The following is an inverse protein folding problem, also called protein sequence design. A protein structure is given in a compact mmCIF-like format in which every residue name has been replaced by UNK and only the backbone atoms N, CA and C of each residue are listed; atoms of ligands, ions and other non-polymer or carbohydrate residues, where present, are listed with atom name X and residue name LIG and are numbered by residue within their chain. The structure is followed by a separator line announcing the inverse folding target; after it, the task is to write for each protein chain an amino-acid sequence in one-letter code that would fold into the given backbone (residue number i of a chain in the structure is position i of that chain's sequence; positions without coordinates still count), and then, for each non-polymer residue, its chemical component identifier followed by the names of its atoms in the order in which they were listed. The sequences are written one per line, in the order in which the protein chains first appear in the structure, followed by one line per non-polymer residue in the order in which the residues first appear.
data_IF_194509516089
#
_entry.id   IF_194509516089
#
_cell.length_a   1.000
_cell.length_b   1.000
_cell.length_c   1.000
_cell.angle_alpha   90.00
_cell.angle_beta   90.00
_cell.angle_gamma   90.00
#
_symmetry.space_group_name_H-M   'P 1'
#
loop_
_entity.id
_entity.type
_entity.pdbx_description
1 polymer ?
#
# COMPACT_ATOMS: atom_id res chain seq x y z
N UNK A 1 15.68 27.25 26.85
CA UNK A 1 17.05 26.34 26.84
C UNK A 1 16.63 25.03 26.85
N UNK A 2 17.61 24.80 25.63
CA UNK A 2 17.27 23.28 24.58
C UNK A 2 17.02 22.13 25.28
N UNK A 3 15.92 21.34 25.22
CA UNK A 3 15.34 20.21 26.02
C UNK A 3 16.32 19.17 25.69
N UNK A 4 17.09 19.06 24.40
CA UNK A 4 17.92 18.42 23.95
C UNK A 4 18.96 17.27 24.53
N UNK A 5 19.22 17.92 25.39
CA UNK A 5 20.12 17.36 26.78
C UNK A 5 19.94 16.32 27.20
N UNK A 6 19.08 15.96 27.69
CA UNK A 6 18.77 15.50 29.42
C UNK A 6 18.25 13.72 28.56
N UNK A 7 17.55 13.43 27.57
CA UNK A 7 17.37 12.10 27.36
C UNK A 7 17.63 11.44 26.13
N UNK A 8 18.02 10.34 25.57
CA UNK A 8 18.71 9.78 24.72
C UNK A 8 17.38 9.54 23.55
N UNK A 9 16.70 10.02 22.83
CA UNK A 9 15.63 9.82 22.27
C UNK A 9 15.79 8.47 21.20
N UNK A 10 16.91 7.72 20.96
CA UNK A 10 16.99 6.22 20.53
C UNK A 10 16.74 5.38 20.85
N UNK A 11 16.92 5.32 22.59
CA UNK A 11 16.91 4.47 23.33
C UNK A 11 15.43 4.74 24.30
N UNK A 12 14.45 6.08 23.96
CA UNK A 12 13.40 6.05 24.62
C UNK A 12 12.11 5.55 25.18
N UNK A 13 11.59 5.08 26.53
CA UNK A 13 11.00 4.14 26.50
C UNK A 13 10.02 4.50 27.27
N UNK A 14 8.94 3.62 27.94
CA UNK A 14 7.44 4.16 28.36
C UNK A 14 8.21 4.63 30.07
N UNK A 15 9.33 4.12 30.35
CA UNK A 15 9.68 4.24 31.65
C UNK A 15 10.22 5.84 31.96
N UNK A 16 10.73 6.18 30.47
CA UNK A 16 11.30 7.71 30.45
C UNK A 16 9.81 8.86 30.44
N UNK A 17 8.86 8.30 29.60
CA UNK A 17 7.73 9.19 29.68
C UNK A 17 7.31 9.47 30.97
N UNK A 18 7.20 8.20 31.86
CA UNK A 18 6.79 8.44 33.37
C UNK A 18 7.60 9.26 33.79
N UNK A 19 8.83 9.50 34.16
CA UNK A 19 9.53 10.34 34.64
C UNK A 19 9.66 12.09 33.91
N UNK A 20 9.00 12.17 32.97
CA UNK A 20 8.50 13.36 32.66
C UNK A 20 7.62 14.55 32.89
N UNK A 21 7.96 15.51 33.78
CA UNK A 21 7.03 16.46 34.13
C UNK A 21 6.22 17.12 33.39
N UNK A 22 5.13 17.38 34.22
CA UNK A 22 3.94 18.01 32.59
C UNK A 22 4.36 19.27 32.30
N UNK A 23 5.08 20.32 32.70
CA UNK A 23 5.81 21.37 31.83
C UNK A 23 6.42 20.62 30.74
N UNK A 24 7.39 19.88 30.82
CA UNK A 24 8.18 18.96 29.56
C UNK A 24 7.37 18.01 28.79
N UNK A 25 6.23 17.38 29.26
CA UNK A 25 5.20 16.91 28.33
C UNK A 25 4.72 18.13 27.19
N UNK A 26 4.28 19.35 27.90
CA UNK A 26 3.49 20.29 27.03
C UNK A 26 4.14 20.66 26.25
N UNK A 27 5.98 20.96 26.51
CA UNK A 27 6.62 21.67 25.52
C UNK A 27 6.90 20.48 25.06
N UNK A 28 7.02 19.29 24.84
CA UNK A 28 7.19 18.07 24.15
C UNK A 28 6.10 17.75 22.85
N UNK A 29 4.87 17.79 23.31
CA UNK A 29 3.97 17.98 22.23
C UNK A 29 2.89 18.89 22.27
N UNK A 30 4.01 20.28 22.01
CA UNK A 30 2.98 21.83 22.11
C UNK A 30 2.38 21.79 20.46
N UNK A 31 0.84 21.60 20.92
CA UNK A 31 0.02 22.02 20.29
C UNK A 31 0.34 23.34 19.20
N UNK A 32 0.79 24.14 19.42
CA UNK A 32 1.13 25.36 18.48
C UNK A 32 2.14 25.41 17.68
N UNK A 33 2.76 24.38 17.81
CA UNK A 33 3.84 23.70 16.49
C UNK A 33 3.07 22.64 15.99
N UNK A 34 1.83 22.02 15.60
CA UNK A 34 1.30 21.15 14.65
C UNK A 34 0.56 22.37 13.57
N UNK A 35 0.68 22.00 12.31
CA UNK A 35 0.01 21.99 11.37
C UNK A 35 -1.12 21.98 11.12
N UNK A 36 -1.78 22.99 10.94
CA UNK A 36 -3.42 22.75 10.95
C UNK A 36 -4.34 23.72 10.07
N UNK A 37 -5.42 23.97 9.59
CA UNK A 37 -5.70 24.63 8.55
C UNK A 37 -6.10 24.29 7.48
N UNK A 38 -6.06 24.94 6.16
CA UNK A 38 -5.89 24.61 5.09
C UNK A 38 -4.47 23.95 4.69
N UNK A 39 -3.60 24.66 5.12
CA UNK A 39 -2.06 23.77 5.08
C UNK A 39 -2.23 22.37 5.23
N UNK A 40 -2.52 21.67 6.48
CA UNK A 40 -3.01 20.56 6.98
C UNK A 40 -3.67 20.10 5.72
N UNK A 41 -4.98 20.42 5.47
CA UNK A 41 -5.90 19.95 4.24
C UNK A 41 -4.86 19.44 2.90
N UNK A 42 -4.07 20.60 2.47
CA UNK A 42 -3.40 20.39 1.67
C UNK A 42 -2.08 19.44 1.19
N UNK A 43 -1.50 19.28 3.01
CA UNK A 43 -0.55 18.13 3.12
C UNK A 43 -1.22 16.75 3.06
N UNK A 44 -2.21 16.83 3.57
CA UNK A 44 -2.73 15.25 3.98
C UNK A 44 -3.37 14.93 1.96
N UNK A 45 -3.41 16.03 1.14
CA UNK A 45 -4.33 15.78 -0.26
C UNK A 45 -2.74 15.48 -0.79
N UNK A 46 -2.02 16.12 -0.23
CA UNK A 46 -0.64 15.66 -1.47
C UNK A 46 -0.24 14.03 -1.06
N UNK A 47 -0.36 14.02 0.39
CA UNK A 47 0.19 12.32 1.12
C UNK A 47 -0.50 11.57 0.42
N UNK A 48 -1.92 11.68 0.58
CA UNK A 48 -2.75 10.21 0.13
C UNK A 48 -3.03 10.55 -1.14
N UNK A 49 -2.84 11.69 -2.28
CA UNK A 49 -2.39 11.34 -3.97
C UNK A 49 -1.25 10.53 -4.08
N UNK A 50 -0.44 10.21 -3.21
CA UNK A 50 1.06 9.86 -3.72
C UNK A 50 0.62 8.72 -3.20
N UNK A 51 -0.19 8.38 -1.90
CA UNK A 51 -0.62 6.86 -1.99
C UNK A 51 -1.47 6.09 -2.65
N UNK A 52 -2.29 6.74 -3.04
CA UNK A 52 -3.57 6.21 -4.18
C UNK A 52 -2.56 6.12 -5.68
N UNK A 53 -1.45 6.96 -5.87
CA UNK A 53 -0.60 6.14 -6.88
C UNK A 53 0.36 5.09 -6.76
N UNK A 54 0.58 4.89 -5.64
CA UNK A 54 1.54 3.81 -4.72
C UNK A 54 0.70 3.03 -4.66
N UNK A 55 -0.65 2.99 -4.77
CA UNK A 55 -1.64 1.64 -4.69
C UNK A 55 -1.30 1.06 -3.01
N UNK A 56 -1.32 2.41 -2.31
CA UNK A 56 -1.16 1.87 -0.72
C UNK A 56 -2.46 2.42 -0.38
N UNK A 57 -3.70 3.21 -0.89
CA UNK A 57 -4.57 3.62 -0.24
C UNK A 57 -5.82 3.26 -1.56
N UNK A 58 -7.09 2.88 -1.65
CA UNK A 58 -8.03 2.68 -2.13
C UNK A 58 -9.13 3.64 -2.17
N UNK A 59 -8.82 4.77 -2.64
CA UNK A 59 -10.12 5.80 -2.27
C UNK A 59 -10.70 6.64 -3.37
N UNK A 60 -11.45 7.39 -3.94
CA UNK A 60 -11.44 8.94 -3.83
C UNK A 60 -11.26 9.85 -3.22
N UNK A 61 -10.79 11.10 -3.29
CA UNK A 61 -10.62 11.84 -2.97
C UNK A 61 -11.53 13.40 -3.61
N UNK A 62 -11.69 13.80 -2.53
CA UNK A 62 -12.49 15.36 -3.08
C UNK A 62 -12.51 16.29 -1.79
N UNK A 63 -12.51 17.41 -2.19
CA UNK A 63 -12.07 18.65 -1.48
C UNK A 63 -13.39 19.03 -1.42
N UNK A 64 -13.95 19.89 0.16
CA UNK A 64 -15.17 21.23 -0.31
C UNK A 64 -14.60 21.86 0.97
N UNK A 65 -14.75 23.08 0.53
CA UNK A 65 -14.20 24.36 1.20
C UNK A 65 -12.56 23.71 1.90
N UNK A 66 -12.76 23.50 3.28
CA UNK A 66 -11.32 23.82 4.29
C UNK A 66 -11.72 22.20 4.55
N UNK A 67 -12.72 21.02 4.38
CA UNK A 67 -12.60 19.65 4.30
C UNK A 67 -12.16 18.55 3.35
N UNK A 68 -11.41 17.95 3.76
CA UNK A 68 -11.41 16.56 3.05
C UNK A 68 -12.15 15.24 3.30
N UNK A 69 -12.87 14.65 2.39
CA UNK A 69 -13.77 13.82 1.87
C UNK A 69 -12.62 12.61 1.28
N UNK A 70 -12.38 11.48 1.52
CA UNK A 70 -11.76 10.33 1.33
C UNK A 70 -12.95 9.22 1.55
N UNK A 71 -13.57 8.62 0.67
CA UNK A 71 -14.10 7.30 0.48
C UNK A 71 -13.91 6.27 -0.44
N UNK A 72 -14.46 5.69 -0.47
CA UNK A 72 -14.23 3.85 -0.49
C UNK A 72 -15.44 3.00 -0.89
N UNK A 73 -15.43 1.82 -1.42
CA UNK A 73 -15.88 0.73 -0.91
C UNK A 73 -16.16 0.21 0.44
N UNK A 74 -15.17 0.14 0.75
CA UNK A 74 -14.28 -0.01 2.31
C UNK A 74 -14.78 1.11 3.65
N UNK A 75 -15.56 2.25 3.30
CA UNK A 75 -15.97 3.24 3.98
C UNK A 75 -15.82 4.42 3.55
N UNK A 76 -15.14 5.13 4.46
CA UNK A 76 -14.96 6.82 4.40
C UNK A 76 -14.66 7.73 5.54
N UNK A 77 -13.83 8.62 5.51
CA UNK A 77 -13.44 9.48 6.22
C UNK A 77 -13.30 11.07 5.69
N UNK A 78 -13.37 12.01 6.91
CA UNK A 78 -13.54 13.25 6.56
C UNK A 78 -12.75 13.62 7.12
N UNK A 79 -11.78 14.74 7.06
CA UNK A 79 -10.76 15.62 7.52
C UNK A 79 -11.22 16.68 7.83
N UNK A 80 -11.07 16.72 8.86
CA UNK A 80 -11.36 18.73 9.34
C UNK A 80 -9.90 19.16 9.71
N UNK A 81 -10.11 20.65 9.36
CA UNK A 81 -8.93 21.66 9.63
C UNK A 81 -7.92 21.81 10.64
N UNK A 82 -8.99 21.07 12.08
CA UNK A 82 -7.92 21.14 13.15
C UNK A 82 -7.40 19.74 13.07
N UNK A 83 -7.18 18.91 12.21
CA UNK A 83 -7.00 17.56 12.51
C UNK A 83 -8.20 16.10 12.73
N UNK A 84 -9.19 16.79 13.09
CA UNK A 84 -10.13 15.35 13.14
C UNK A 84 -10.60 15.25 12.23
N UNK A 85 -10.36 13.67 12.16
CA UNK A 85 -10.82 12.07 11.33
C UNK A 85 -12.03 12.12 11.75
N UNK A 86 -13.26 12.13 11.16
CA UNK A 86 -14.40 11.61 11.41
C UNK A 86 -14.73 10.74 9.97
N UNK A 87 -15.82 9.50 10.46
CA UNK A 87 -16.09 8.40 9.66
C UNK A 87 -15.69 7.13 10.03
N UNK A 88 -16.15 6.00 8.94
CA UNK A 88 -16.21 4.98 9.65
C UNK A 88 -15.38 3.59 8.29
N UNK A 89 -15.30 3.13 8.87
CA UNK A 89 -14.05 1.49 8.25
C UNK A 89 -13.01 1.29 7.69
N UNK A 90 -12.72 0.99 6.50
CA UNK A 90 -10.87 0.98 6.18
C UNK A 90 -10.23 2.05 6.27
N UNK A 91 -10.72 3.15 5.36
CA UNK A 91 -10.66 4.32 4.90
C UNK A 91 -10.08 5.16 5.78
N UNK A 92 -11.13 5.67 7.18
CA UNK A 92 -10.64 6.38 8.59
C UNK A 92 -9.20 5.64 9.03
N UNK A 93 -9.17 4.04 8.64
CA UNK A 93 -7.83 3.52 9.73
C UNK A 93 -6.93 3.72 8.84
N UNK A 94 -6.86 4.63 7.71
CA UNK A 94 -5.67 4.65 6.29
C UNK A 94 -5.21 5.77 6.31
N UNK A 95 -6.77 6.73 6.94
CA UNK A 95 -6.12 8.48 6.71
C UNK A 95 -5.90 8.87 8.09
N UNK A 96 -6.03 8.76 8.93
CA UNK A 96 -6.06 9.01 10.75
C UNK A 96 -4.36 9.32 10.70
N UNK A 97 -3.52 8.23 10.37
CA UNK A 97 -2.56 8.04 10.60
C UNK A 97 -1.69 9.09 9.85
N UNK A 98 -2.17 9.04 8.56
CA UNK A 98 -1.80 10.26 7.29
C UNK A 98 -1.56 11.67 8.20
N UNK A 99 -2.85 12.07 8.51
CA UNK A 99 -3.35 13.33 9.11
C UNK A 99 -2.11 13.66 10.49
N UNK A 100 -1.99 12.81 10.91
CA UNK A 100 -1.39 12.69 12.24
C UNK A 100 0.42 13.16 12.07
N UNK A 101 0.64 12.74 10.84
CA UNK A 101 2.45 12.42 10.03
C UNK A 101 2.25 13.63 9.42
N UNK A 102 1.39 14.61 8.61
CA UNK A 102 1.04 15.49 8.00
C UNK A 102 0.98 16.69 9.20
N UNK A 103 0.28 16.82 10.02
CA UNK A 103 0.45 17.81 11.38
C UNK A 103 1.67 18.07 11.27
N UNK A 104 2.74 17.42 11.68
CA UNK A 104 4.25 17.45 12.15
C UNK A 104 4.27 18.47 11.14
N UNK A 105 5.80 19.72 11.51
CA UNK A 105 6.48 20.38 10.84
C UNK A 105 7.56 19.93 10.12
N UNK A 106 7.91 18.83 10.83
CA UNK A 106 9.23 18.20 10.33
C UNK A 106 8.96 16.77 9.23
N UNK A 107 7.81 16.44 8.98
CA UNK A 107 7.34 15.66 8.20
C UNK A 107 7.49 16.06 6.87
N UNK A 108 7.72 15.20 5.74
CA UNK A 108 8.31 16.03 4.57
C UNK A 108 6.87 14.89 3.89
N UNK A 109 6.17 15.97 3.24
CA UNK A 109 5.54 15.49 2.19
C UNK A 109 5.28 14.82 0.94
N UNK A 110 5.34 13.60 0.41
CA UNK A 110 5.51 13.56 -0.70
C UNK A 110 4.76 14.20 -1.89
N UNK A 111 5.94 14.43 -3.03
CA UNK A 111 4.78 15.52 -4.06
C UNK A 111 4.27 14.30 -5.21
N UNK A 112 2.82 13.94 -5.34
CA UNK A 112 1.77 13.11 -5.90
C UNK A 112 2.16 14.02 -7.19
N UNK A 113 2.04 12.56 -8.37
CA UNK A 113 2.07 12.64 -9.73
C UNK A 113 0.99 13.10 -10.08
N UNK A 114 0.90 14.39 -11.46
CA UNK A 114 -0.41 14.81 -11.60
C UNK A 114 -1.39 13.54 -12.15
N UNK A 115 -0.96 12.35 -13.13
CA UNK A 115 -1.78 11.41 -13.08
C UNK A 115 -1.77 10.35 -11.65
N UNK A 116 -2.76 10.84 -10.56
CA UNK A 116 -2.20 10.25 -8.93
C UNK A 116 -3.63 8.68 -9.11
N UNK A 117 -4.52 9.20 -10.08
CA UNK A 117 -5.71 8.11 -10.01
C UNK A 117 -5.70 6.72 -10.26
N UNK A 118 -6.75 6.22 -9.44
CA UNK A 118 -6.59 4.80 -9.94
C UNK A 118 -6.20 3.93 -10.78
N UNK A 119 -5.71 3.27 -11.75
CA UNK A 119 -5.08 2.91 -12.85
C UNK A 119 -7.20 1.89 -12.91
N UNK A 120 -7.56 1.92 -14.08
CA UNK A 120 -8.68 0.71 -14.45
C UNK A 120 -8.36 -0.96 -14.19
N UNK A 121 -9.08 -1.07 -13.52
CA UNK A 121 -9.28 -2.65 -13.19
C UNK A 121 -9.07 -4.32 -14.27
N UNK A 122 -8.72 -3.67 -15.78
CA UNK A 122 -8.56 -4.25 -16.75
C UNK A 122 -6.95 -3.95 -17.03
N UNK A 123 -6.92 -2.80 -16.65
CA UNK A 123 -4.73 -1.92 -17.37
C UNK A 123 -4.05 -2.74 -16.26
N UNK A 124 -4.74 -3.86 -15.27
CA UNK A 124 -4.01 -4.34 -13.84
C UNK A 124 -3.57 -5.65 -14.53
N UNK A 125 -2.21 -5.93 -14.96
CA UNK A 125 -1.51 -7.11 -15.97
C UNK A 125 -1.36 -8.01 -14.18
N UNK A 126 -1.66 -9.35 -15.05
CA UNK A 126 -1.91 -10.34 -13.89
C UNK A 126 -0.56 -10.90 -13.37
N UNK A 127 0.77 -10.07 -13.23
CA UNK A 127 2.00 -10.95 -13.39
C UNK A 127 2.83 -9.86 -13.02
N UNK A 128 3.36 -9.23 -12.01
CA UNK A 128 4.54 -9.16 -12.44
C UNK A 128 6.11 -9.57 -11.61
N UNK A 129 5.66 -11.03 -11.54
CA UNK A 129 6.72 -11.64 -11.18
C UNK A 129 6.77 -13.20 -11.45
N UNK A 130 6.23 -13.26 -12.72
CA UNK A 130 6.36 -14.60 -13.68
C UNK A 130 7.19 -15.17 -13.88
N UNK A 131 8.46 -14.45 -14.31
CA UNK A 131 9.93 -14.62 -14.81
C UNK A 131 10.96 -14.80 -13.74
N UNK A 132 10.62 -14.27 -12.78
CA UNK A 132 11.59 -14.96 -11.50
C UNK A 132 11.17 -16.04 -10.52
N UNK A 133 9.57 -16.15 -11.12
CA UNK A 133 9.26 -17.52 -10.60
C UNK A 133 9.84 -19.00 -11.63
N UNK A 134 9.77 -18.52 -13.17
CA UNK A 134 10.03 -19.10 -14.21
C UNK A 134 11.29 -19.53 -13.81
N UNK A 135 12.50 -18.55 -13.23
CA UNK A 135 14.06 -19.35 -13.28
C UNK A 135 14.09 -19.83 -12.16
N UNK A 136 13.60 -20.00 -10.63
CA UNK A 136 13.46 -20.81 -9.94
C UNK A 136 12.80 -22.13 -10.15
N UNK A 137 11.88 -21.99 -10.76
CA UNK A 137 12.04 -23.25 -11.44
C UNK A 137 11.90 -24.27 -12.30
N UNK A 138 13.25 -23.61 -13.28
CA UNK A 138 13.75 -23.81 -14.16
C UNK A 138 15.54 -24.63 -12.91
N UNK A 139 16.15 -23.99 -12.24
CA UNK A 139 16.71 -24.01 -11.21
C UNK A 139 16.44 -25.55 -10.35
N UNK A 140 14.71 -26.01 -9.66
CA UNK A 140 14.68 -26.50 -9.05
C UNK A 140 14.45 -28.02 -9.89
N UNK A 141 13.94 -27.76 -11.11
CA UNK A 141 13.61 -28.53 -12.07
C UNK A 141 15.06 -29.54 -12.21
N UNK A 142 15.96 -28.33 -12.50
CA UNK A 142 17.29 -29.10 -13.07
C UNK A 142 17.68 -29.98 -12.18
N UNK A 143 17.60 -29.27 -10.33
CA UNK A 143 18.09 -30.26 -9.25
C UNK A 143 17.37 -31.49 -9.39
N UNK A 144 16.02 -31.58 -9.58
CA UNK A 144 14.90 -32.94 -8.97
C UNK A 144 16.12 -33.89 -10.12
N UNK A 145 15.95 -33.40 -11.58
CA UNK A 145 16.64 -34.24 -12.86
C UNK A 145 17.94 -34.34 -12.34
N UNK A 146 18.74 -33.78 -11.68
CA UNK A 146 20.05 -34.71 -11.12
C UNK A 146 20.25 -34.81 -9.94
N UNK A 147 19.24 -34.76 -8.93
CA UNK A 147 19.54 -35.78 -7.79
C UNK A 147 18.84 -36.84 -7.81
N UNK A 148 17.41 -36.94 -8.68
CA UNK A 148 16.96 -37.99 -9.10
C UNK A 148 18.15 -39.18 -10.07
N UNK A 149 18.33 -38.54 -10.82
CA UNK A 149 19.38 -38.95 -11.93
C UNK A 149 20.65 -39.45 -11.17
N UNK A 150 21.23 -39.19 -9.90
CA UNK A 150 22.01 -39.83 -9.30
C UNK A 150 21.69 -40.84 -8.63
N UNK A 151 20.81 -40.65 -7.51
CA UNK A 151 19.90 -41.79 -7.04
C UNK A 151 19.55 -42.76 -7.91
N UNK A 152 19.07 -42.77 -8.93
CA UNK A 152 18.67 -43.57 -10.16
C UNK A 152 20.24 -44.41 -10.93
N UNK A 153 21.27 -43.67 -11.39
CA UNK A 153 22.53 -44.39 -11.46
C UNK A 153 23.31 -45.32 -10.19
N UNK A 154 22.83 -44.92 -9.16
CA UNK A 154 23.44 -45.42 -7.94
C UNK A 154 22.89 -46.84 -7.75
N UNK A 155 21.48 -46.88 -7.90
CA UNK A 155 20.22 -48.17 -8.11
C UNK A 155 20.74 -48.99 -8.88
N UNK A 156 21.22 -48.89 -10.60
CA UNK A 156 21.46 -49.40 -12.12
C UNK A 156 23.11 -49.62 -12.07
N UNK A 157 23.48 -49.01 -11.03
CA UNK A 157 25.28 -49.41 -11.53
C UNK A 157 25.73 -50.11 -9.99
N UNK A 158 26.44 -50.45 -10.21
CA UNK A 158 27.27 -50.76 -8.67
C UNK A 158 28.34 -50.26 -7.99
N UNK A 159 27.81 -49.26 -7.78
CA UNK A 159 28.52 -48.39 -7.13
C UNK A 159 28.56 -48.66 -5.59
N UNK A 160 29.29 -48.49 -5.24
CA UNK A 160 29.34 -48.88 -3.63
C UNK A 160 29.25 -47.97 -2.80
N UNK A 161 29.69 -46.93 -2.92
CA UNK A 161 29.82 -45.13 -2.59
C UNK A 161 28.89 -44.40 -2.20
N UNK A 162 28.61 -44.64 -1.09
CA UNK A 162 27.44 -43.46 -0.53
C UNK A 162 27.41 -42.39 -0.75
N UNK A 163 28.26 -41.36 -1.19
CA UNK A 163 28.23 -39.90 -1.85
C UNK A 163 27.14 -39.69 -2.87
N UNK A 164 26.56 -40.81 -4.11
CA UNK A 164 25.71 -40.77 -5.05
C UNK A 164 24.48 -40.63 -4.20
N UNK A 165 23.92 -41.30 -3.43
CA UNK A 165 22.57 -41.58 -3.05
C UNK A 165 22.60 -39.77 -2.10
N UNK A 166 23.45 -39.75 -1.23
CA UNK A 166 23.48 -38.32 -0.32
C UNK A 166 23.17 -37.00 -0.91
N UNK A 167 24.23 -36.86 -2.49
CA UNK A 167 24.35 -35.95 -2.86
C UNK A 167 22.98 -35.68 -3.54
N UNK A 168 22.25 -36.94 -4.58
CA UNK A 168 21.05 -37.14 -5.17
C UNK A 168 20.05 -36.54 -4.20
N UNK A 169 20.03 -37.06 -3.07
CA UNK A 169 18.88 -37.03 -1.78
C UNK A 169 18.85 -35.63 -1.50
N UNK A 170 20.26 -34.70 -1.14
CA UNK A 170 20.39 -33.36 -1.27
C UNK A 170 19.38 -32.64 -2.30
N UNK A 171 20.06 -33.11 -3.33
CA UNK A 171 19.48 -32.08 -4.54
C UNK A 171 18.08 -32.51 -4.57
N UNK A 172 17.33 -33.55 -4.47
CA UNK A 172 16.27 -33.83 -4.42
C UNK A 172 15.25 -32.92 -3.22
N UNK A 173 15.78 -33.05 -2.24
CA UNK A 173 15.03 -32.33 -1.16
C UNK A 173 15.20 -30.49 -1.63
N UNK A 174 16.11 -30.30 -1.72
CA UNK A 174 16.31 -28.70 -2.25
C UNK A 174 15.50 -28.27 -3.32
N UNK A 175 15.41 -28.98 -4.63
CA UNK A 175 14.47 -28.84 -5.21
C UNK A 175 13.18 -29.19 -5.40
N UNK A 176 12.84 -29.79 -4.93
CA UNK A 176 11.19 -29.89 -4.05
C UNK A 176 10.67 -29.18 -3.04
N UNK A 177 12.01 -28.34 -2.31
CA UNK A 177 11.56 -27.08 -1.64
C UNK A 177 11.35 -25.60 -2.24
N UNK A 178 12.24 -25.31 -3.22
CA UNK A 178 12.04 -24.78 -4.44
C UNK A 178 10.92 -24.95 -4.83
N UNK A 179 10.35 -25.88 -5.10
CA UNK A 179 9.35 -25.81 -6.10
C UNK A 179 7.96 -25.36 -4.97
N UNK A 180 7.82 -26.04 -3.62
CA UNK A 180 7.02 -25.43 -2.70
C UNK A 180 7.35 -23.95 -2.76
N UNK A 181 7.74 -23.48 -2.02
CA UNK A 181 8.43 -22.20 -2.43
C UNK A 181 7.59 -21.17 -3.23
N UNK A 182 7.71 -21.62 -4.48
CA UNK A 182 7.56 -20.84 -5.75
C UNK A 182 5.63 -20.98 -5.70
N UNK A 183 5.53 -22.33 -5.33
CA UNK A 183 4.22 -22.58 -5.37
C UNK A 183 3.30 -22.02 -4.34
N UNK A 184 3.77 -21.18 -3.61
CA UNK A 184 3.42 -20.50 -2.14
C UNK A 184 3.48 -19.19 -2.84
N UNK A 185 4.03 -18.91 -3.37
CA UNK A 185 4.44 -17.42 -4.17
C UNK A 185 3.18 -17.12 -4.92
N UNK A 186 3.25 -18.23 -5.93
CA UNK A 186 2.22 -18.17 -7.22
C UNK A 186 0.80 -18.21 -6.63
N UNK A 187 0.07 -18.74 -5.21
CA UNK A 187 -1.08 -18.95 -5.32
C UNK A 187 -1.37 -17.45 -4.14
N UNK A 188 -0.31 -16.80 -3.36
CA UNK A 188 -0.41 -15.49 -2.60
C UNK A 188 -0.60 -14.11 -3.95
N UNK A 189 0.44 -14.58 -4.89
CA UNK A 189 0.25 -13.48 -5.87
C UNK A 189 -0.94 -13.44 -6.42
N UNK A 190 -1.36 -14.54 -6.98
CA UNK A 190 -2.84 -14.56 -7.95
C UNK A 190 -4.06 -13.86 -6.74
N UNK A 191 -4.47 -14.53 -5.45
CA UNK A 191 -5.24 -13.81 -4.66
C UNK A 191 -5.14 -12.71 -4.86
N UNK A 192 -3.46 -11.58 -4.52
CA UNK A 192 -3.51 -10.95 -4.38
C UNK A 192 -3.74 -9.76 -5.38
N UNK A 193 -3.49 -10.18 -6.81
CA UNK A 193 -4.13 -9.62 -8.07
C UNK A 193 -6.19 -9.72 -8.24
N UNK A 194 -6.60 -10.72 -7.79
CA UNK A 194 -7.54 -11.18 -7.46
C UNK A 194 -8.87 -9.97 -6.81
N UNK A 195 -7.99 -9.67 -5.41
CA UNK A 195 -8.24 -8.96 -4.36
C UNK A 195 -8.40 -7.45 -5.00
N UNK A 196 -7.19 -7.16 -5.22
CA UNK A 196 -6.85 -5.71 -6.13
C UNK A 196 -7.63 -5.13 -7.16
N UNK A 197 -7.97 -5.94 -8.01
CA UNK A 197 -9.17 -6.30 -9.27
C UNK A 197 -10.48 -5.81 -8.63
N UNK A 198 -10.86 -7.11 -7.51
CA UNK A 198 -11.88 -6.57 -7.14
C UNK A 198 -12.34 -5.15 -6.28
N UNK A 199 -11.47 -4.67 -5.95
CA UNK A 199 -11.61 -3.20 -5.30
C UNK A 199 -11.85 -2.11 -5.98
N UNK A 200 -10.97 -2.38 -7.38
CA UNK A 200 -11.01 -1.53 -8.76
C UNK A 200 -12.05 -1.42 -8.94
N UNK A 201 -12.57 -2.83 -9.06
CA UNK A 201 -14.20 -2.54 -9.72
C UNK A 201 -15.01 -2.28 -9.16
N UNK A 202 -15.36 -2.67 -7.77
CA UNK A 202 -15.72 -2.04 -6.71
C UNK A 202 -15.91 0.16 -7.37
N UNK A 203 -14.74 0.32 -6.91
CA UNK A 203 -15.00 1.20 -7.09
C UNK A 203 -15.15 1.88 -8.66
N UNK A 204 -14.99 1.03 -9.72
CA UNK A 204 -15.06 1.34 -11.06
C UNK A 204 -16.54 1.22 -11.65
N UNK A 205 -16.97 -0.13 -10.93
CA UNK A 205 -18.47 -0.22 -11.53
C UNK A 205 -19.87 0.03 -11.26
N UNK A 206 -19.97 0.54 -10.05
CA UNK A 206 -20.75 1.24 -9.69
C UNK A 206 -20.73 2.32 -9.36
N UNK A 207 -19.37 3.18 -9.36
CA UNK A 207 -18.79 4.34 -8.98
C UNK A 207 -19.35 4.69 -7.51
N UNK A 208 -17.80 4.66 -6.72
CA UNK A 208 -17.98 5.01 -5.64
C UNK A 208 -19.25 5.91 -4.83
N UNK A 209 -20.35 5.37 -4.36
CA UNK A 209 -21.91 6.78 -3.98
C UNK A 209 -20.69 7.10 -3.28
N UNK A 210 -21.24 8.63 -3.69
CA UNK A 210 -20.27 9.84 -2.43
C UNK A 210 -21.50 9.57 -1.76
N UNK A 211 -20.94 9.86 -0.36
CA UNK A 211 -22.00 9.50 0.99
C UNK A 211 -22.54 10.84 1.20
N UNK A 212 -23.93 10.53 1.48
CA UNK A 212 -24.77 11.42 1.80
C UNK A 212 -24.70 11.77 3.23
N UNK A 213 -23.42 12.93 3.22
CA UNK A 213 -22.90 13.15 4.63
C UNK A 213 -22.54 14.87 4.10
N UNK A 214 -23.35 15.77 5.15
CA UNK A 214 -23.49 16.88 5.19
C UNK A 214 -21.85 17.79 5.44
N UNK A 215 -20.78 18.14 4.72
CA UNK A 215 -19.82 18.64 5.23
C UNK A 215 -20.01 19.92 5.53
N UNK A 216 -19.17 20.38 6.41
CA UNK A 216 -19.01 22.04 6.49
C UNK A 216 -18.83 23.08 6.10
N UNK A 217 -19.70 23.21 4.98
CA UNK A 217 -19.08 23.95 3.64
C UNK A 217 -20.01 24.14 1.97
N UNK A 218 -21.05 23.14 2.42
CA UNK A 218 -22.32 23.04 1.38
C UNK A 218 -23.29 23.98 1.15
N UNK A 219 -23.27 24.73 -0.19
CA UNK A 219 -22.70 24.48 -1.84
C UNK A 219 -22.65 25.17 -2.41
N UNK A 220 -21.09 26.09 -2.53
CA UNK A 220 -20.75 26.72 -3.72
C UNK A 220 -19.22 26.56 -4.18
N UNK A 221 -18.58 25.23 -3.66
CA UNK A 221 -17.48 25.14 -3.75
C UNK A 221 -16.76 24.26 -4.88
N UNK A 222 -16.55 24.73 -6.15
CA UNK A 222 -15.95 23.95 -7.48
C UNK A 222 -15.66 22.64 -7.33
N UNK A 223 -16.58 21.83 -8.15
CA UNK A 223 -16.31 20.83 -8.99
C UNK A 223 -14.85 20.82 -9.36
N UNK A 224 -14.62 19.92 -9.14
CA UNK A 224 -13.25 19.92 -10.12
C UNK A 224 -13.32 18.95 -11.42
N UNK A 225 -13.45 19.94 -12.58
CA UNK A 225 -14.19 19.45 -13.95
C UNK A 225 -14.25 17.50 -14.12
N UNK A 226 -15.59 17.08 -14.18
CA UNK A 226 -15.58 15.79 -15.00
C UNK A 226 -15.02 16.23 -16.82
N UNK A 227 -13.94 15.59 -17.04
CA UNK A 227 -13.12 15.68 -18.77
C UNK A 227 -14.63 15.01 -19.20
N UNK A 228 -14.81 15.88 -20.44
CA UNK A 228 -15.82 15.55 -21.56
C UNK A 228 -15.86 14.70 -22.17
N UNK A 229 -16.88 13.84 -21.96
CA UNK A 229 -17.52 12.75 -22.86
C UNK A 229 -17.16 13.29 -24.23
N UNK A 230 -15.91 12.52 -24.78
CA UNK A 230 -15.27 12.78 -25.77
C UNK A 230 -16.39 12.50 -26.79
N UNK A 231 -17.23 13.22 -27.44
CA UNK A 231 -17.95 13.08 -28.39
C UNK A 231 -17.67 12.51 -29.59
N UNK A 232 -17.87 11.07 -29.74
CA UNK A 232 -17.30 10.00 -31.12
C UNK A 232 -18.13 11.04 -31.85
N UNK A 233 -17.80 11.82 -33.07
CA UNK A 233 -18.26 12.17 -33.84
C UNK A 233 -18.33 10.70 -35.20
N UNK A 234 -19.14 9.88 -35.40
CA UNK A 234 -19.70 9.52 -36.76
C UNK A 234 -18.98 10.22 -38.11
N UNK A 235 -17.90 9.07 -38.31
CA UNK A 235 -17.72 9.63 -39.62
C UNK A 235 -19.00 9.23 -40.62
N UNK A 236 -19.21 10.63 -41.34
CA UNK A 236 -20.81 10.41 -42.19
C UNK A 236 -19.91 10.05 -43.53
N UNK A 237 -20.29 9.23 -43.83
CA UNK A 237 -19.81 8.18 -45.05
C UNK A 237 -20.31 9.12 -46.75
N UNK A 238 -19.32 9.54 -47.32
CA UNK A 238 -19.74 10.14 -48.50
C UNK A 238 -18.42 10.38 -49.42
#
# INVERSE_FOLDING_TARGET
MRSSEKYDFENFGPADMAQMSADEWEAAFDAETWITGAELIDRVAADLKSRVASREVFAVLEREGDQLLVYSDEGYAVVSPDGTVEGRGGVRRDVEPVVAMCSMDDYEVPDAPEDYQLPSPESVAEQTGEFGNLMVQIIAGGQLLAGLGLIGAWLVTDVSTIVAPVVGGLFTVVGAGLFLLVANARLSDRFRAEQYRNRLRAVEVEGVERPDIELQGGPDGGVIEEPADGDAAEPENR
#
